data_IF_074903597967
#
_entry.id   IF_074903597967
#
_cell.length_a   1.000
_cell.length_b   1.000
_cell.length_c   1.000
_cell.angle_alpha   90.00
_cell.angle_beta   90.00
_cell.angle_gamma   90.00
#
_symmetry.space_group_name_H-M   'P 1'
#
loop_
_entity.id
_entity.type
_entity.pdbx_description
1 polymer ?
#
# COMPACT_ATOMS: atom_id res chain seq x y z
N UNK A 1 12.96 -37.95 2.63
CA UNK A 1 12.80 -36.87 3.18
C UNK A 1 12.39 -35.89 2.50
N UNK A 2 11.70 -34.86 2.84
CA UNK A 2 10.75 -34.20 2.22
C UNK A 2 11.36 -32.78 2.96
N UNK A 3 11.64 -31.45 2.19
CA UNK A 3 11.89 -30.31 2.08
C UNK A 3 10.92 -29.14 1.70
N UNK A 4 10.26 -28.45 2.17
CA UNK A 4 9.12 -27.64 2.17
C UNK A 4 9.62 -25.87 2.57
N UNK A 5 9.13 -25.35 1.69
CA UNK A 5 9.13 -23.49 1.78
C UNK A 5 8.06 -22.69 1.30
N UNK A 6 7.97 -21.99 1.79
CA UNK A 6 6.59 -21.29 1.76
C UNK A 6 6.94 -19.88 1.11
N UNK A 7 6.65 -19.32 -0.40
CA UNK A 7 6.99 -18.38 -1.05
C UNK A 7 5.73 -17.19 -1.06
N UNK A 8 5.74 -15.92 -0.55
CA UNK A 8 4.16 -14.97 -0.39
C UNK A 8 4.69 -14.23 -1.54
N UNK A 9 3.80 -13.75 -2.35
CA UNK A 9 4.21 -12.81 -3.51
C UNK A 9 3.15 -11.66 -3.30
N UNK A 10 3.79 -10.62 -3.17
CA UNK A 10 2.98 -9.14 -3.26
C UNK A 10 2.60 -8.90 -4.79
N UNK A 11 1.76 -9.17 -5.51
CA UNK A 11 1.30 -9.10 -6.68
C UNK A 11 0.46 -7.93 -7.48
N UNK A 12 1.12 -7.12 -8.15
CA UNK A 12 0.50 -5.62 -8.55
C UNK A 12 -0.83 -6.20 -9.17
N UNK A 13 -1.61 -5.50 -9.26
CA UNK A 13 -3.14 -4.97 -9.17
C UNK A 13 -3.65 -5.56 -10.30
N UNK A 14 -2.85 -5.27 -11.75
CA UNK A 14 -2.78 -5.28 -12.81
C UNK A 14 -2.76 -7.23 -13.56
N UNK A 15 -1.41 -7.76 -12.41
CA UNK A 15 -1.31 -8.80 -13.24
C UNK A 15 -2.04 -10.21 -12.34
N UNK A 16 -2.66 -11.43 -13.24
CA UNK A 16 -2.46 -12.84 -12.89
C UNK A 16 -1.90 -13.60 -11.87
N UNK A 17 -2.43 -13.98 -10.68
CA UNK A 17 -2.02 -14.80 -9.65
C UNK A 17 -1.10 -16.07 -10.52
N UNK A 18 -1.96 -16.58 -11.94
CA UNK A 18 -1.47 -17.89 -12.62
C UNK A 18 -0.20 -17.67 -13.30
N UNK A 19 -0.13 -16.15 -13.63
CA UNK A 19 0.80 -15.94 -14.89
C UNK A 19 2.49 -15.95 -13.76
N UNK A 20 2.39 -15.51 -11.96
CA UNK A 20 3.51 -15.82 -11.32
C UNK A 20 3.30 -16.91 -10.78
N UNK A 21 2.21 -17.78 -11.08
CA UNK A 21 2.57 -19.05 -10.37
C UNK A 21 3.38 -19.91 -11.29
N UNK A 22 3.09 -19.50 -12.89
CA UNK A 22 3.53 -20.42 -13.88
C UNK A 22 4.92 -20.12 -14.16
N UNK A 23 5.23 -18.71 -13.65
CA UNK A 23 6.91 -18.38 -13.65
C UNK A 23 7.70 -19.01 -12.01
N UNK A 24 7.31 -19.38 -11.60
CA UNK A 24 7.72 -19.82 -10.12
C UNK A 24 7.84 -21.21 -10.57
N UNK A 25 6.93 -22.12 -11.30
CA UNK A 25 7.52 -23.43 -12.06
C UNK A 25 7.89 -23.91 -12.88
N UNK A 26 8.02 -22.86 -13.71
CA UNK A 26 9.19 -22.76 -14.43
C UNK A 26 10.54 -22.49 -14.29
N UNK A 27 10.98 -21.24 -12.93
CA UNK A 27 12.08 -21.48 -12.33
C UNK A 27 12.66 -22.93 -11.50
N UNK A 28 11.02 -23.11 -11.01
CA UNK A 28 11.46 -24.39 -10.04
C UNK A 28 11.87 -25.79 -10.82
N UNK A 29 11.56 -25.69 -12.17
CA UNK A 29 11.50 -27.31 -13.03
C UNK A 29 12.98 -27.69 -12.66
N UNK A 30 13.99 -26.88 -12.92
CA UNK A 30 15.21 -27.35 -13.17
C UNK A 30 15.72 -27.98 -11.98
N UNK A 31 15.34 -27.93 -10.50
CA UNK A 31 15.62 -28.40 -9.52
C UNK A 31 14.87 -29.13 -9.35
N UNK A 32 13.76 -29.84 -9.88
CA UNK A 32 13.10 -31.14 -9.68
C UNK A 32 12.20 -30.76 -8.39
N UNK A 33 11.68 -29.35 -8.71
CA UNK A 33 10.58 -28.69 -7.02
C UNK A 33 9.75 -28.24 -7.80
N UNK A 34 8.30 -28.93 -7.72
CA UNK A 34 7.27 -28.53 -7.66
C UNK A 34 6.66 -27.42 -6.64
N UNK A 35 5.73 -26.41 -7.70
CA UNK A 35 4.98 -25.66 -7.12
C UNK A 35 3.93 -25.60 -6.86
N UNK A 36 3.31 -25.56 -5.62
CA UNK A 36 1.82 -25.56 -5.58
C UNK A 36 1.07 -24.76 -4.74
N UNK A 37 0.02 -24.10 -5.39
CA UNK A 37 -0.75 -22.68 -4.83
C UNK A 37 -0.96 -23.52 -3.09
N UNK A 38 -1.11 -22.02 -2.17
CA UNK A 38 -1.36 -22.51 -0.74
C UNK A 38 -3.03 -21.52 -0.61
N UNK A 39 -3.80 -22.02 -0.92
CA UNK A 39 -5.16 -21.37 -0.62
C UNK A 39 -5.26 -20.67 -1.66
N UNK A 40 -6.14 -19.66 -1.74
CA UNK A 40 -6.61 -19.03 -2.88
C UNK A 40 -6.18 -17.06 -2.79
N UNK A 41 -5.53 -17.16 -4.24
CA UNK A 41 -5.56 -15.91 -4.56
C UNK A 41 -6.49 -14.40 -3.99
N UNK A 42 -6.13 -13.82 -3.35
CA UNK A 42 -7.55 -13.13 -3.70
C UNK A 42 -7.33 -11.43 -4.31
N UNK A 43 -7.48 -11.60 -5.62
CA UNK A 43 -7.56 -9.90 -6.30
C UNK A 43 -8.39 -8.89 -5.81
N UNK A 44 -7.40 -7.60 -6.46
CA UNK A 44 -8.44 -6.40 -6.17
C UNK A 44 -7.69 -5.40 -7.08
N UNK A 45 -8.40 -4.46 -7.78
CA UNK A 45 -8.30 -3.30 -8.49
C UNK A 45 -7.24 -2.57 -8.02
N UNK A 46 -6.62 -1.99 -8.88
CA UNK A 46 -6.32 -0.83 -8.43
C UNK A 46 -7.03 0.54 -7.91
N UNK A 47 -7.21 1.31 -7.22
CA UNK A 47 -7.79 2.42 -6.81
C UNK A 47 -7.30 3.53 -8.09
N UNK A 48 -8.44 4.26 -8.61
CA UNK A 48 -8.03 5.39 -10.02
C UNK A 48 -7.67 6.32 -8.95
N UNK A 49 -6.90 6.55 -9.87
CA UNK A 49 -5.84 8.12 -10.07
C UNK A 49 -6.44 9.66 -10.03
N UNK A 50 -7.58 10.07 -9.04
CA UNK A 50 -8.66 11.20 -9.74
C UNK A 50 -7.97 12.15 -9.27
N UNK A 51 -7.78 13.43 -10.30
CA UNK A 51 -7.79 14.84 -9.66
C UNK A 51 -8.91 15.17 -8.76
N UNK A 52 -9.85 14.82 -8.46
CA UNK A 52 -10.92 15.05 -7.04
C UNK A 52 -9.85 14.49 -5.75
N UNK A 53 -9.64 13.49 -5.98
CA UNK A 53 -8.78 12.52 -4.65
C UNK A 53 -7.53 13.07 -5.04
N UNK A 54 -6.27 12.89 -5.66
CA UNK A 54 -4.70 13.45 -5.74
C UNK A 54 -4.51 14.86 -5.64
N UNK A 55 -5.67 16.11 -6.08
CA UNK A 55 -5.78 17.36 -6.10
C UNK A 55 -5.42 17.59 -4.64
N UNK A 56 -6.54 17.33 -3.84
CA UNK A 56 -6.68 17.60 -1.90
C UNK A 56 -5.08 16.99 -1.63
N UNK A 57 -4.70 16.21 -1.71
CA UNK A 57 -3.57 15.24 -1.30
C UNK A 57 -2.24 16.36 -1.28
N UNK A 58 -2.14 16.52 -3.09
CA UNK A 58 -0.85 17.36 -3.74
C UNK A 58 -0.74 18.88 -2.74
N UNK A 59 -2.37 19.57 -3.09
CA UNK A 59 -1.59 20.75 -2.12
C UNK A 59 -1.56 20.79 -0.84
N UNK A 60 -2.03 19.49 0.09
CA UNK A 60 -1.55 19.98 1.31
C UNK A 60 -0.29 19.51 1.86
N UNK A 61 0.09 18.60 0.91
CA UNK A 61 1.62 18.19 1.18
C UNK A 61 2.61 19.19 0.56
N UNK A 62 2.11 20.03 0.01
CA UNK A 62 3.07 20.88 -0.56
C UNK A 62 2.69 22.54 0.63
N UNK A 63 1.77 22.86 0.74
CA UNK A 63 1.88 23.65 1.73
C UNK A 63 2.13 22.96 3.33
N UNK A 64 2.33 21.67 4.06
CA UNK A 64 3.24 21.27 4.76
C UNK A 64 4.23 21.31 4.56
N UNK A 65 4.59 20.44 4.01
CA UNK A 65 6.07 20.47 3.20
C UNK A 65 6.55 20.88 1.81
N UNK A 66 6.44 22.04 1.87
CA UNK A 66 6.90 22.37 0.30
C UNK A 66 8.11 21.57 0.01
N UNK A 67 8.15 21.07 -1.80
CA UNK A 67 8.73 20.12 -2.44
C UNK A 67 8.95 18.78 -2.68
N UNK A 68 7.94 18.17 -1.37
CA UNK A 68 7.75 16.62 -1.08
C UNK A 68 6.66 16.54 -2.36
N UNK A 69 7.16 15.71 -3.12
CA UNK A 69 6.31 15.21 -4.20
C UNK A 69 5.42 13.95 -3.26
N UNK A 70 4.09 13.71 -4.65
CA UNK A 70 3.25 12.91 -3.78
C UNK A 70 3.13 11.95 -5.03
N UNK A 71 3.87 10.82 -4.75
CA UNK A 71 4.18 9.42 -5.44
C UNK A 71 2.91 8.22 -5.33
N UNK A 72 2.34 7.33 -6.44
CA UNK A 72 1.23 6.29 -6.00
C UNK A 72 2.21 5.44 -5.91
N UNK A 73 2.45 4.64 -4.89
CA UNK A 73 2.96 3.24 -4.26
C UNK A 73 1.95 1.95 -4.37
N UNK A 74 2.22 0.93 -4.41
CA UNK A 74 1.95 -0.51 -4.47
C UNK A 74 2.19 -0.48 -2.85
N UNK A 75 1.26 -1.03 -1.79
CA UNK A 75 1.98 -0.92 -0.06
C UNK A 75 1.83 -2.67 -0.44
N UNK A 76 2.97 -3.07 0.20
CA UNK A 76 2.96 -4.60 0.25
C UNK A 76 2.08 -5.09 1.43
N UNK A 77 1.66 -4.37 2.11
CA UNK A 77 0.72 -4.86 3.37
C UNK A 77 -0.43 -5.09 2.98
N UNK A 78 -0.98 -6.16 3.79
CA UNK A 78 -2.95 -6.26 3.24
C UNK A 78 -3.42 -5.17 4.51
N UNK A 79 -4.37 -4.91 3.51
CA UNK A 79 -5.71 -4.09 4.18
C UNK A 79 -6.91 -4.43 3.89
N UNK A 80 -7.67 -4.00 4.65
CA UNK A 80 -9.33 -4.24 4.24
C UNK A 80 -9.58 -3.19 3.36
N UNK A 81 -9.00 -2.95 2.46
CA UNK A 81 -9.22 -1.99 1.17
C UNK A 81 -9.51 -3.14 0.27
N UNK A 82 -8.52 -3.94 0.17
CA UNK A 82 -9.23 -5.16 -0.60
C UNK A 82 -10.61 -5.41 -0.91
N UNK A 83 -11.15 -5.99 0.10
CA UNK A 83 -12.58 -5.96 0.19
C UNK A 83 -13.60 -4.82 -0.58
N UNK A 84 -12.92 -3.57 -0.11
CA UNK A 84 -13.97 -2.38 -0.88
C UNK A 84 -13.67 -2.27 -2.16
N UNK A 85 -12.64 -2.51 -2.68
CA UNK A 85 -11.82 -1.97 -3.93
C UNK A 85 -12.81 -3.57 -5.06
N UNK A 86 -13.41 -4.90 -4.64
CA UNK A 86 -13.43 -5.67 -5.12
C UNK A 86 -14.91 -5.44 -5.74
N UNK A 87 -15.70 -4.84 -4.17
CA UNK A 87 -16.71 -4.34 -4.67
C UNK A 87 -17.13 -2.77 -5.11
N UNK A 88 -16.17 -2.33 -5.93
CA UNK A 88 -16.09 -1.04 -6.66
C UNK A 88 -15.61 0.01 -6.10
N UNK A 89 -15.44 -0.07 -4.51
CA UNK A 89 -15.34 0.91 -3.94
C UNK A 89 -13.93 2.05 -3.53
N UNK A 90 -13.13 2.65 -4.39
CA UNK A 90 -12.00 3.23 -4.40
C UNK A 90 -11.51 3.47 -2.66
N UNK A 91 -10.14 2.91 -2.78
CA UNK A 91 -9.63 2.76 -0.97
C UNK A 91 -8.12 3.11 -1.30
N UNK A 92 -7.40 4.77 -0.73
CA UNK A 92 -6.63 4.51 -0.68
C UNK A 92 -5.66 4.95 0.87
N UNK A 93 -4.29 4.45 0.81
CA UNK A 93 -3.64 4.69 1.81
C UNK A 93 -2.91 6.00 1.67
N UNK A 94 -3.14 6.98 2.63
CA UNK A 94 -2.61 8.28 2.98
C UNK A 94 -2.56 8.75 4.36
N UNK A 95 -1.55 8.85 4.82
CA UNK A 95 -1.60 9.21 6.55
C UNK A 95 -0.92 10.36 6.92
N UNK A 96 0.01 11.32 6.22
CA UNK A 96 0.95 12.40 6.45
C UNK A 96 2.09 12.16 7.29
N UNK A 97 2.25 10.46 7.59
CA UNK A 97 3.22 10.35 8.37
C UNK A 97 4.53 9.47 7.50
N UNK A 98 5.36 10.93 8.21
CA UNK A 98 6.97 10.55 7.91
C UNK A 98 7.52 9.73 8.61
N UNK A 99 8.62 8.70 8.22
CA UNK A 99 9.41 7.43 8.66
C UNK A 99 10.67 7.75 8.55
N UNK A 100 11.57 7.39 9.16
CA UNK A 100 13.00 7.27 8.94
C UNK A 100 13.26 6.16 8.09
N UNK A 101 14.21 6.35 7.04
CA UNK A 101 14.47 5.43 6.26
C UNK A 101 15.29 4.35 6.80
N UNK A 102 16.43 5.22 7.49
CA UNK A 102 17.50 4.21 8.26
C UNK A 102 16.95 3.48 9.92
N UNK A 103 16.00 4.08 10.41
CA UNK A 103 15.17 3.63 11.70
C UNK A 103 13.35 2.86 11.39
N UNK A 104 13.33 1.57 10.29
CA UNK A 104 11.97 1.23 10.04
C UNK A 104 11.69 0.10 11.54
N UNK A 105 11.03 0.74 12.32
CA UNK A 105 10.64 -0.55 13.06
C UNK A 105 9.23 -0.54 13.50
N UNK A 106 7.77 -0.25 12.41
CA UNK A 106 6.85 -0.87 12.37
C UNK A 106 6.97 -2.54 12.18
N UNK A 107 5.98 -3.13 13.22
CA UNK A 107 5.98 -4.85 13.88
C UNK A 107 6.60 -4.90 14.95
N UNK A 108 7.99 -3.86 15.06
CA UNK A 108 9.02 -4.96 16.09
C UNK A 108 8.52 -4.21 17.50
N UNK A 109 9.35 -5.08 17.91
CA UNK A 109 8.91 -4.62 19.35
C UNK A 109 9.24 -3.63 20.38
N UNK A 110 9.79 -2.66 19.76
CA UNK A 110 10.54 -1.32 19.98
C UNK A 110 9.58 0.12 18.85
N UNK A 111 8.38 -0.71 18.17
CA UNK A 111 7.86 0.32 17.63
C UNK A 111 7.84 1.56 18.31
N UNK A 112 8.28 2.81 17.15
CA UNK A 112 7.83 3.78 17.70
C UNK A 112 7.68 4.77 16.31
N UNK A 113 7.34 6.11 16.87
CA UNK A 113 7.05 7.43 15.70
C UNK A 113 7.43 8.53 16.06
N UNK A 114 7.97 9.22 15.62
CA UNK A 114 8.28 10.79 16.31
C UNK A 114 7.10 11.47 16.36
N UNK A 115 7.24 11.98 17.93
CA UNK A 115 5.74 13.23 18.26
C UNK A 115 5.61 13.65 17.30
N UNK A 116 6.67 14.27 16.34
CA UNK A 116 6.01 15.83 15.83
C UNK A 116 5.79 15.00 14.39
N UNK A 117 5.88 14.16 13.99
CA UNK A 117 5.74 13.28 12.49
C UNK A 117 3.83 13.04 12.78
N UNK A 118 4.03 12.39 14.14
CA UNK A 118 2.35 11.94 14.56
C UNK A 118 1.42 13.06 14.67
N UNK A 119 1.97 14.54 15.41
CA UNK A 119 1.15 15.40 15.17
C UNK A 119 0.89 16.48 13.93
N UNK A 120 2.38 16.15 13.30
CA UNK A 120 2.10 16.58 11.18
C UNK A 120 1.28 16.02 10.54
N UNK A 121 0.99 14.37 10.93
CA UNK A 121 0.34 13.34 10.63
C UNK A 121 -0.98 13.31 10.92
N UNK A 122 -1.59 13.96 12.23
CA UNK A 122 -3.52 14.53 12.45
C UNK A 122 -3.74 15.37 11.45
N UNK A 123 -3.01 16.51 11.54
CA UNK A 123 -3.26 17.95 10.98
C UNK A 123 -3.28 17.61 9.30
N UNK A 124 -2.32 17.07 8.86
CA UNK A 124 -2.85 16.42 7.05
C UNK A 124 -3.87 15.81 6.97
N UNK A 125 -4.00 14.54 7.92
CA UNK A 125 -5.48 13.99 8.07
C UNK A 125 -6.90 14.93 8.16
N UNK A 126 -7.02 15.93 9.32
CA UNK A 126 -8.09 16.78 9.36
C UNK A 126 -8.20 17.24 7.90
N UNK A 127 -6.97 18.31 7.73
CA UNK A 127 -7.41 19.07 6.31
C UNK A 127 -7.60 18.16 5.07
N UNK A 128 -6.87 16.59 4.56
CA UNK A 128 -7.82 16.14 3.89
C UNK A 128 -9.29 15.76 3.99
N UNK A 129 -9.23 15.28 5.41
CA UNK A 129 -11.21 15.07 5.33
C UNK A 129 -12.19 16.33 5.03
N UNK A 130 -11.79 17.39 5.38
CA UNK A 130 -12.20 18.41 5.13
C UNK A 130 -12.08 19.02 4.00
N UNK A 131 -11.20 18.81 3.36
CA UNK A 131 -11.09 19.16 1.74
C UNK A 131 -11.74 18.03 0.97
N UNK A 132 -12.20 16.39 1.31
CA UNK A 132 -12.90 16.11 0.47
C UNK A 132 -14.00 15.65 0.99
N UNK A 133 -14.70 16.28 1.87
CA UNK A 133 -15.84 16.44 2.20
C UNK A 133 -16.65 18.17 2.35
N UNK A 134 -16.30 18.77 1.92
CA UNK A 134 -16.61 20.12 1.27
C UNK A 134 -16.05 21.43 2.59
N UNK A 135 -15.63 21.19 3.62
CA UNK A 135 -15.33 22.01 4.03
C UNK A 135 -14.32 22.49 4.16
N UNK A 136 -14.23 23.45 3.55
CA UNK A 136 -12.98 24.59 2.49
C UNK A 136 -11.77 24.20 3.57
N UNK A 137 -11.04 24.28 2.85
CA UNK A 137 -9.23 24.08 3.53
C UNK A 137 -9.26 26.37 3.92
N UNK A 138 -9.16 26.46 5.13
CA UNK A 138 -9.03 27.86 5.82
C UNK A 138 -7.96 28.00 5.54
#
# INVERSE_FOLDING_TARGET
>A
QLAQANVNCRIFPSHDPSDVHAKLQELATPFDVTVEPRGSATESPASPLTPEVLGPIERITEQMWPGVEVLPVMSTGATDGLYLRREGIPVYGVSGLFGDMDDVRAHGQDERISIQNFFEGQEFLYRLVKALTGGGIA
#
